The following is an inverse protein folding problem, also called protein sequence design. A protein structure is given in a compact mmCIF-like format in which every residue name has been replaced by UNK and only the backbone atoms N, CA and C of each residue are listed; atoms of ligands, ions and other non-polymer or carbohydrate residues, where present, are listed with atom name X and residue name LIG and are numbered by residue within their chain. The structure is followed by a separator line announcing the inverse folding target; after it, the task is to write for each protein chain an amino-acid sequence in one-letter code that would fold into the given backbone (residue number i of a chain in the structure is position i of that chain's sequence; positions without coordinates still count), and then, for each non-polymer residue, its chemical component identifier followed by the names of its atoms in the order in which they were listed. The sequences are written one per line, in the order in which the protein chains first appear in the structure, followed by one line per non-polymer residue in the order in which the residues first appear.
data_IF_819911055899
#
_entry.id   IF_819911055899
#
_cell.length_a   1.000
_cell.length_b   1.000
_cell.length_c   1.000
_cell.angle_alpha   90.00
_cell.angle_beta   90.00
_cell.angle_gamma   90.00
#
_symmetry.space_group_name_H-M   'P 1'
#
loop_
_entity.id
_entity.type
_entity.pdbx_description
1 polymer ?
#
# COMPACT_ATOMS: atom_id res chain seq x y z
N UNK A 1 3.12 9.53 -52.73
CA UNK A 1 2.94 7.71 -52.07
C UNK A 1 4.35 8.27 -50.90
N UNK A 2 4.15 8.49 -49.89
CA UNK A 2 5.41 8.40 -48.65
C UNK A 2 4.34 7.84 -47.63
N UNK A 3 5.05 6.73 -47.73
CA UNK A 3 4.72 5.53 -45.98
C UNK A 3 5.69 6.14 -44.63
N UNK A 4 5.15 6.31 -43.83
CA UNK A 4 6.10 6.37 -42.33
C UNK A 4 6.27 4.63 -41.64
N UNK A 5 7.28 4.44 -41.49
CA UNK A 5 8.18 4.13 -41.05
C UNK A 5 7.20 3.68 -39.46
N UNK A 6 6.53 2.71 -39.08
CA UNK A 6 6.37 2.33 -38.17
C UNK A 6 7.72 1.83 -37.04
N UNK A 7 7.95 2.19 -35.79
CA UNK A 7 8.31 1.95 -34.76
C UNK A 7 7.73 1.76 -33.77
N UNK A 8 7.81 0.19 -33.64
CA UNK A 8 7.06 -0.56 -32.39
C UNK A 8 7.94 -0.22 -31.50
N UNK A 9 8.04 0.39 -30.73
CA UNK A 9 8.92 -0.02 -29.47
C UNK A 9 7.12 -0.46 -28.34
N UNK A 10 7.27 -1.42 -28.01
CA UNK A 10 6.16 -1.67 -27.45
C UNK A 10 6.90 -2.14 -26.01
N UNK A 11 6.42 -1.35 -24.87
CA UNK A 11 6.94 -0.83 -23.60
C UNK A 11 6.42 -2.06 -22.89
N UNK A 12 6.91 -3.44 -22.84
CA UNK A 12 6.18 -4.06 -22.02
C UNK A 12 6.55 -3.50 -20.71
N UNK A 13 5.34 -3.86 -19.99
CA UNK A 13 4.83 -3.44 -18.78
C UNK A 13 5.37 -4.81 -17.91
N UNK A 14 5.75 -4.97 -17.23
CA UNK A 14 6.06 -6.14 -16.55
C UNK A 14 5.13 -6.33 -15.35
N UNK A 15 4.19 -7.50 -15.77
CA UNK A 15 4.01 -8.01 -14.78
C UNK A 15 4.53 -7.93 -13.61
N UNK A 16 4.54 -7.88 -12.00
CA UNK A 16 5.19 -7.91 -10.54
C UNK A 16 4.47 -9.19 -10.76
N UNK A 17 5.87 -10.23 -10.94
CA UNK A 17 5.39 -11.82 -10.94
C UNK A 17 5.36 -11.90 -9.39
N UNK A 18 4.16 -12.94 -9.42
CA UNK A 18 3.93 -13.67 -8.25
C UNK A 18 5.01 -13.83 -7.50
N UNK A 19 5.54 -13.59 -5.85
CA UNK A 19 6.50 -13.29 -5.59
C UNK A 19 6.36 -14.99 -5.72
N UNK A 20 8.53 -15.22 -5.65
CA UNK A 20 8.33 -16.71 -5.78
C UNK A 20 10.12 -16.80 -4.80
N UNK A 21 9.82 -17.92 -4.62
CA UNK A 21 11.36 -18.47 -3.66
C UNK A 21 12.62 -17.51 -4.14
N UNK A 22 13.18 -17.30 -4.94
CA UNK A 22 14.14 -16.59 -4.96
C UNK A 22 14.40 -14.93 -4.74
N UNK A 23 13.00 -14.80 -4.02
CA UNK A 23 12.64 -13.16 -3.45
C UNK A 23 13.08 -13.40 -1.99
N UNK A 24 12.78 -14.55 -1.35
CA UNK A 24 12.47 -15.07 -0.04
C UNK A 24 13.55 -15.87 0.64
N UNK A 25 13.95 -16.45 -0.46
CA UNK A 25 15.21 -17.35 0.19
C UNK A 25 16.75 -16.97 0.76
N UNK A 26 16.35 -17.28 1.94
CA UNK A 26 18.07 -17.21 2.42
C UNK A 26 19.26 -17.80 1.13
N UNK A 27 20.04 -17.07 0.58
CA UNK A 27 21.13 -17.17 0.03
C UNK A 27 22.52 -17.83 1.07
N UNK A 28 23.26 -18.52 0.02
CA UNK A 28 24.15 -19.30 0.88
C UNK A 28 24.18 -20.13 1.90
N UNK A 29 23.40 -20.57 2.43
CA UNK A 29 23.50 -21.65 3.66
C UNK A 29 24.63 -22.03 4.03
N UNK A 30 24.63 -21.88 5.56
CA UNK A 30 25.53 -22.84 6.17
C UNK A 30 25.33 -24.42 5.84
N UNK A 31 26.40 -25.58 5.41
CA UNK A 31 25.90 -26.76 4.89
C UNK A 31 27.07 -28.05 5.65
N UNK A 32 26.75 -29.13 5.72
CA UNK A 32 27.77 -30.39 6.03
C UNK A 32 27.98 -31.00 4.84
N UNK A 33 28.96 -31.54 5.10
CA UNK A 33 29.59 -32.85 4.16
C UNK A 33 29.35 -34.36 4.84
N UNK A 34 28.86 -35.32 4.17
CA UNK A 34 28.85 -36.85 4.53
C UNK A 34 29.97 -37.41 5.64
N UNK A 35 30.66 -36.58 5.81
CA UNK A 35 32.11 -36.88 6.60
C UNK A 35 31.97 -36.02 7.23
N UNK A 36 31.33 -35.05 8.17
CA UNK A 36 30.83 -33.97 9.27
C UNK A 36 30.49 -35.04 10.12
N UNK A 37 31.18 -34.51 11.76
CA UNK A 37 30.47 -34.97 13.05
C UNK A 37 29.36 -34.82 12.85
N UNK A 38 28.41 -35.33 13.61
CA UNK A 38 27.43 -35.04 14.54
C UNK A 38 27.54 -33.57 15.68
N UNK A 39 29.01 -33.47 16.06
CA UNK A 39 28.87 -32.40 16.88
C UNK A 39 29.52 -30.99 15.96
N UNK A 40 30.05 -31.55 14.24
CA UNK A 40 29.99 -30.27 13.71
C UNK A 40 28.73 -29.77 13.26
N UNK A 41 27.97 -30.89 12.93
CA UNK A 41 26.70 -30.35 12.67
C UNK A 41 25.85 -29.60 13.39
N UNK A 42 26.06 -30.11 14.69
CA UNK A 42 25.26 -28.93 16.07
C UNK A 42 25.45 -27.82 16.07
N UNK A 43 26.96 -27.29 15.92
CA UNK A 43 27.79 -26.50 15.64
C UNK A 43 27.35 -25.47 14.90
N UNK A 44 27.26 -25.72 13.32
CA UNK A 44 26.72 -25.01 12.63
C UNK A 44 25.73 -24.73 12.54
N UNK A 45 24.13 -25.70 13.00
CA UNK A 45 22.95 -25.00 13.47
C UNK A 45 22.90 -23.95 14.58
N UNK A 46 23.64 -24.46 15.63
CA UNK A 46 23.38 -23.45 16.45
C UNK A 46 24.54 -22.06 16.35
N UNK A 47 25.02 -22.16 15.17
CA UNK A 47 26.05 -21.12 15.00
C UNK A 47 24.82 -20.25 13.90
N UNK A 48 24.63 -20.70 12.86
CA UNK A 48 23.85 -20.15 12.13
C UNK A 48 22.38 -19.93 12.01
N UNK A 49 22.00 -20.42 13.11
CA UNK A 49 20.35 -20.13 13.63
C UNK A 49 19.27 -21.02 12.73
N UNK A 50 19.92 -22.18 11.97
CA UNK A 50 19.23 -22.62 10.86
C UNK A 50 18.56 -23.93 11.32
N UNK A 51 17.50 -24.43 10.84
CA UNK A 51 15.94 -25.40 11.38
C UNK A 51 16.97 -26.38 11.14
N UNK A 52 17.45 -26.71 9.98
CA UNK A 52 18.44 -27.59 9.62
C UNK A 52 20.05 -27.16 8.72
N UNK A 53 20.25 -28.62 8.26
CA UNK A 53 21.53 -28.02 6.87
C UNK A 53 21.48 -29.32 5.96
N UNK A 54 21.40 -28.87 4.61
CA UNK A 54 22.04 -28.91 3.82
C UNK A 54 23.56 -30.35 3.62
N UNK A 55 23.26 -31.50 3.16
CA UNK A 55 24.23 -32.12 3.28
C UNK A 55 24.36 -32.26 1.72
N UNK A 56 25.92 -31.91 1.47
CA UNK A 56 26.36 -31.23 -0.03
C UNK A 56 27.69 -32.40 0.09
N UNK A 57 28.32 -32.44 -1.54
CA UNK A 57 29.32 -33.29 -2.03
C UNK A 57 29.50 -32.14 -2.81
N UNK A 58 30.80 -31.31 -2.85
CA UNK A 58 30.72 -30.45 -3.45
C UNK A 58 29.46 -29.16 -3.59
N UNK A 59 28.96 -28.75 -4.99
CA UNK A 59 27.58 -27.95 -4.56
C UNK A 59 26.61 -28.65 -4.62
N UNK A 60 26.74 -29.72 -4.74
CA UNK A 60 25.50 -30.64 -5.09
C UNK A 60 24.61 -30.81 -4.00
N UNK A 61 23.66 -31.52 -3.74
CA UNK A 61 22.75 -32.01 -2.66
C UNK A 61 22.57 -32.93 -2.67
N UNK A 62 22.55 -33.68 -1.30
CA UNK A 62 22.93 -35.24 -1.70
C UNK A 62 22.05 -35.56 -0.51
N UNK A 63 21.39 -34.78 0.53
CA UNK A 63 20.24 -34.82 1.22
C UNK A 63 20.47 -33.78 2.57
N UNK A 64 19.51 -34.06 3.57
CA UNK A 64 19.49 -33.05 4.45
C UNK A 64 19.22 -33.34 5.85
N UNK A 65 19.60 -32.92 6.86
CA UNK A 65 19.78 -33.36 8.37
C UNK A 65 19.59 -32.10 9.10
N UNK A 66 18.33 -32.22 10.46
CA UNK A 66 17.27 -31.71 10.72
C UNK A 66 17.81 -32.24 12.56
N UNK A 67 17.92 -31.15 13.49
CA UNK A 67 18.08 -31.24 14.82
C UNK A 67 17.59 -32.53 15.45
N UNK A 68 16.62 -33.05 15.30
CA UNK A 68 15.47 -33.91 15.74
C UNK A 68 16.75 -35.46 15.19
N UNK A 69 17.12 -35.34 14.53
CA UNK A 69 17.65 -36.60 13.50
C UNK A 69 19.11 -36.65 14.40
N UNK A 70 19.98 -35.54 14.98
CA UNK A 70 21.29 -35.54 15.63
C UNK A 70 21.04 -35.86 16.89
N UNK A 71 19.70 -35.43 17.36
CA UNK A 71 19.39 -36.14 18.77
C UNK A 71 20.02 -37.03 19.13
N UNK A 72 20.62 -37.34 20.69
CA UNK A 72 21.10 -38.74 20.95
C UNK A 72 22.12 -39.46 20.06
N UNK A 73 22.42 -39.10 19.13
CA UNK A 73 23.63 -39.58 18.21
C UNK A 73 24.96 -39.34 18.78
N UNK A 74 25.83 -40.08 18.59
CA UNK A 74 27.03 -40.21 19.26
C UNK A 74 27.93 -38.84 18.62
N UNK A 75 28.26 -37.76 19.15
CA UNK A 75 29.15 -36.51 18.42
C UNK A 75 30.20 -36.92 17.78
N UNK A 76 31.12 -38.01 17.47
CA UNK A 76 31.41 -37.90 16.94
C UNK A 76 31.82 -39.08 15.44
N UNK A 77 30.17 -39.38 15.58
CA UNK A 77 29.88 -40.65 14.55
C UNK A 77 29.35 -39.24 12.96
N UNK A 78 29.32 -39.89 11.98
CA UNK A 78 29.59 -39.09 10.64
C UNK A 78 27.76 -38.56 10.44
N UNK A 79 27.55 -37.79 9.61
CA UNK A 79 26.01 -37.62 8.99
C UNK A 79 25.93 -38.50 7.79
N UNK A 80 27.06 -38.53 7.56
CA UNK A 80 26.52 -40.44 6.44
C UNK A 80 26.26 -41.63 7.28
N UNK A 81 26.80 -41.75 8.46
CA UNK A 81 26.14 -42.69 9.24
C UNK A 81 25.06 -42.60 9.65
N UNK A 82 24.75 -41.60 10.27
CA UNK A 82 23.20 -41.10 10.67
C UNK A 82 21.79 -40.98 10.10
N UNK A 83 22.28 -40.61 8.71
CA UNK A 83 21.51 -40.86 7.04
C UNK A 83 20.53 -39.08 7.21
N UNK A 84 20.91 -39.02 5.70
CA UNK A 84 19.99 -37.81 5.56
C UNK A 84 18.69 -38.07 5.39
N UNK A 85 17.87 -37.20 5.62
CA UNK A 85 16.63 -37.05 4.84
C UNK A 85 16.85 -36.91 3.70
N UNK A 86 15.87 -37.86 2.72
CA UNK A 86 15.49 -37.27 1.21
C UNK A 86 14.31 -36.01 1.87
N UNK A 87 14.46 -34.74 1.16
CA UNK A 87 13.47 -33.15 1.53
C UNK A 87 13.16 -33.28 -0.06
N UNK A 88 12.05 -32.87 -0.41
CA UNK A 88 11.95 -32.14 -1.84
C UNK A 88 12.67 -30.97 -1.65
N UNK A 89 13.48 -30.71 -2.93
CA UNK A 89 13.64 -29.36 -2.75
C UNK A 89 12.83 -28.45 -3.84
N UNK A 90 13.05 -27.34 -3.44
CA UNK A 90 12.08 -26.03 -3.87
C UNK A 90 13.07 -25.36 -5.17
N UNK A 91 12.68 -25.05 -6.45
CA UNK A 91 13.41 -24.27 -7.69
C UNK A 91 12.48 -22.96 -6.75
N UNK A 92 13.90 -21.99 -7.71
CA UNK A 92 13.77 -20.61 -7.05
C UNK A 92 12.71 -20.01 -7.86
N UNK A 93 12.70 -19.96 -8.97
CA UNK A 93 10.84 -19.86 -9.86
C UNK A 93 10.21 -20.07 -9.56
N UNK A 94 10.18 -21.17 -8.22
CA UNK A 94 8.82 -21.91 -7.85
C UNK A 94 8.05 -20.76 -7.06
N UNK A 95 6.93 -20.42 -7.52
CA UNK A 95 5.68 -19.51 -6.82
C UNK A 95 5.63 -19.79 -5.25
N UNK A 96 5.66 -18.53 -4.36
CA UNK A 96 5.05 -18.94 -2.84
C UNK A 96 4.37 -19.76 -2.47
N UNK A 97 3.22 -20.09 -3.08
CA UNK A 97 2.16 -20.67 -2.78
C UNK A 97 2.24 -22.04 -3.17
N UNK A 98 2.94 -22.24 -3.92
CA UNK A 98 3.22 -23.18 -4.14
C UNK A 98 4.70 -24.58 -3.39
N UNK A 99 5.47 -23.28 -2.72
CA UNK A 99 6.04 -23.65 -1.52
C UNK A 99 5.72 -23.68 -0.48
N UNK A 100 4.66 -23.42 0.03
CA UNK A 100 4.46 -23.13 0.70
C UNK A 100 3.47 -24.78 1.07
N UNK A 101 3.09 -25.26 -0.09
CA UNK A 101 2.08 -26.66 -0.62
C UNK A 101 2.90 -27.64 -0.05
N UNK A 102 4.71 -27.52 -0.86
CA UNK A 102 5.61 -28.35 -0.48
C UNK A 102 6.26 -28.48 0.67
N UNK A 103 6.48 -27.61 1.60
CA UNK A 103 6.34 -27.59 2.95
C UNK A 103 5.47 -28.38 3.88
N UNK A 104 4.24 -27.96 3.85
CA UNK A 104 2.86 -28.79 4.48
C UNK A 104 3.16 -30.04 4.24
N UNK A 105 3.09 -30.75 3.27
CA UNK A 105 2.70 -31.57 2.40
C UNK A 105 3.87 -32.47 2.98
N UNK A 106 5.35 -32.39 3.13
CA UNK A 106 6.56 -32.78 3.55
C UNK A 106 6.88 -32.56 5.41
N UNK A 107 5.21 -31.92 5.95
CA UNK A 107 5.99 -31.57 7.28
C UNK A 107 6.88 -30.72 8.02
N UNK A 108 7.44 -30.01 6.75
CA UNK A 108 8.95 -29.93 7.10
C UNK A 108 8.86 -28.23 7.33
N UNK A 109 9.81 -27.82 8.14
CA UNK A 109 9.54 -25.93 8.20
C UNK A 109 10.69 -25.57 7.42
N UNK A 110 11.32 -26.06 6.62
CA UNK A 110 12.44 -25.52 5.98
C UNK A 110 12.74 -26.78 3.99
N UNK A 111 13.06 -25.66 3.68
CA UNK A 111 13.35 -26.82 2.14
C UNK A 111 14.37 -26.20 1.24
N UNK A 112 15.10 -26.45 1.22
CA UNK A 112 16.34 -27.01 0.37
C UNK A 112 16.34 -26.06 -1.17
N UNK A 113 16.57 -25.10 -1.31
CA UNK A 113 16.34 -24.82 -2.99
C UNK A 113 17.42 -25.06 -3.87
N UNK A 114 16.90 -25.87 -4.63
CA UNK A 114 18.29 -26.12 -5.90
C UNK A 114 17.95 -25.64 -7.64
N UNK A 115 19.19 -25.59 -8.43
CA UNK A 115 19.33 -25.62 -9.78
C UNK A 115 19.47 -26.27 -10.36
N UNK A 116 18.70 -27.18 -10.91
CA UNK A 116 19.63 -28.73 -11.22
C UNK A 116 19.51 -29.80 -9.93
N UNK A 117 20.68 -30.22 -9.57
CA UNK A 117 21.05 -30.39 -8.16
C UNK A 117 22.20 -29.57 -7.52
N UNK A 118 22.44 -28.56 -7.91
CA UNK A 118 23.29 -27.47 -6.94
C UNK A 118 22.07 -26.87 -6.23
N UNK A 119 22.43 -26.75 -4.79
CA UNK A 119 22.39 -26.02 -3.71
C UNK A 119 22.51 -24.54 -3.83
N UNK A 120 21.48 -23.69 -4.19
CA UNK A 120 21.57 -22.29 -4.23
C UNK A 120 20.63 -21.48 -3.00
N UNK A 121 19.90 -22.25 -2.02
CA UNK A 121 18.95 -21.29 -1.15
C UNK A 121 18.67 -22.41 -0.33
N UNK A 122 17.67 -21.70 0.66
CA UNK A 122 16.94 -22.30 1.63
C UNK A 122 15.84 -21.68 1.54
N UNK A 123 14.33 -21.96 1.74
CA UNK A 123 13.44 -21.45 2.14
C UNK A 123 12.42 -21.73 3.59
N UNK A 124 12.28 -20.86 3.76
CA UNK A 124 11.63 -21.76 5.22
C UNK A 124 10.27 -21.28 5.45
N UNK A 125 9.75 -22.10 6.42
CA UNK A 125 8.05 -22.16 6.48
C UNK A 125 7.91 -20.43 7.23
N UNK A 126 8.38 -19.83 8.16
CA UNK A 126 8.61 -18.85 8.44
C UNK A 126 8.56 -17.49 7.62
N UNK A 127 9.92 -17.42 6.59
CA UNK A 127 9.56 -16.82 5.66
C UNK A 127 8.10 -16.79 4.83
N UNK A 128 8.11 -18.06 4.16
CA UNK A 128 6.79 -18.07 3.15
C UNK A 128 5.78 -17.56 4.26
N UNK A 129 5.24 -18.40 5.29
CA UNK A 129 4.32 -17.48 5.99
C UNK A 129 4.44 -16.26 6.25
N UNK A 130 5.20 -15.53 6.47
CA UNK A 130 5.71 -13.77 6.76
C UNK A 130 5.04 -13.47 5.30
N UNK A 131 5.54 -13.81 3.79
CA UNK A 131 4.67 -13.34 2.84
C UNK A 131 3.34 -13.50 2.79
N UNK A 132 2.39 -14.67 3.20
CA UNK A 132 1.60 -14.98 2.81
C UNK A 132 0.68 -14.51 3.97
N UNK A 133 0.58 -14.00 5.25
CA UNK A 133 0.26 -13.34 6.39
C UNK A 133 -0.01 -11.84 6.00
N UNK A 134 1.21 -11.52 5.17
CA UNK A 134 1.04 -10.00 4.88
C UNK A 134 -0.51 -9.85 3.75
N UNK A 135 -1.12 -11.02 3.17
CA UNK A 135 -1.61 -10.53 2.63
C UNK A 135 -3.50 -11.18 2.78
N UNK A 136 -4.05 -11.10 4.04
CA UNK A 136 -5.08 -11.34 4.57
C UNK A 136 -5.54 -11.32 6.18
N UNK A 137 -5.99 -10.89 6.71
CA UNK A 137 -6.60 -10.35 7.77
C UNK A 137 -7.02 -11.94 8.75
N UNK A 138 -6.17 -12.34 9.88
CA UNK A 138 -6.89 -13.41 10.17
C UNK A 138 -8.04 -13.52 11.31
N UNK A 139 -8.64 -12.28 11.44
CA UNK A 139 -10.02 -12.39 11.83
C UNK A 139 -11.07 -13.00 10.92
N UNK A 140 -10.85 -11.92 9.85
CA UNK A 140 -12.05 -11.81 8.89
C UNK A 140 -11.91 -13.07 7.41
N UNK A 141 -10.47 -12.85 7.31
CA UNK A 141 -10.28 -14.15 6.49
C UNK A 141 -9.44 -13.12 5.08
N UNK A 142 -10.24 -11.52 4.87
CA UNK A 142 -10.30 -11.10 3.69
C UNK A 142 -9.19 -10.51 3.40
N UNK A 143 -8.82 -10.47 2.56
CA UNK A 143 -7.31 -9.57 2.10
C UNK A 143 -7.02 -8.06 2.65
N UNK A 144 -5.82 -7.88 3.12
CA UNK A 144 -5.52 -7.09 3.48
C UNK A 144 -5.66 -5.62 2.68
N UNK A 145 -5.16 -4.11 3.12
CA UNK A 145 -5.56 -3.02 1.64
C UNK A 145 -4.56 -2.84 0.78
N UNK A 146 -2.92 -3.57 1.12
CA UNK A 146 -1.59 -4.44 0.17
C UNK A 146 -2.59 -4.32 -1.18
N UNK A 147 -3.39 -5.83 -0.80
CA UNK A 147 -4.10 -6.36 -1.50
C UNK A 147 -4.94 -5.70 -2.73
N UNK A 148 -5.98 -4.51 -2.05
CA UNK A 148 -6.70 -3.39 -2.76
C UNK A 148 -5.87 -2.86 -3.80
N UNK A 149 -4.53 -1.99 -2.99
CA UNK A 149 -3.65 -1.26 -4.04
C UNK A 149 -3.40 -1.83 -5.25
N UNK A 150 -2.27 -3.22 -5.19
CA UNK A 150 -2.31 -3.64 -5.80
C UNK A 150 -2.86 -4.67 -7.63
N UNK A 151 -4.27 -5.09 -7.30
CA UNK A 151 -5.47 -5.04 -7.56
C UNK A 151 -5.46 -3.59 -8.62
N UNK A 152 -6.13 -2.63 -7.81
CA UNK A 152 -6.16 -1.51 -8.33
C UNK A 152 -5.30 -0.67 -9.65
N UNK A 153 -4.28 -0.76 -9.21
CA UNK A 153 -2.59 -0.66 -9.70
C UNK A 153 -2.82 -1.24 -11.38
N UNK A 154 -3.19 -2.41 -11.09
CA UNK A 154 -3.13 -3.47 -12.10
C UNK A 154 -4.04 -3.30 -12.93
N UNK A 155 -5.45 -3.19 -12.40
CA UNK A 155 -6.92 -2.57 -13.51
C UNK A 155 -6.15 -1.48 -13.73
N UNK A 156 -5.88 -0.48 -13.66
CA UNK A 156 -5.54 1.19 -14.37
C UNK A 156 -4.51 0.83 -15.20
N UNK A 157 -3.27 0.12 -15.24
CA UNK A 157 -2.32 -0.42 -15.61
C UNK A 157 -3.05 -1.04 -17.46
N UNK A 158 -3.98 -1.74 -16.87
CA UNK A 158 -4.83 -2.25 -18.63
C UNK A 158 -5.38 -1.56 -18.72
N UNK A 159 -5.52 -0.32 -18.42
CA UNK A 159 -6.59 1.07 -18.90
C UNK A 159 -8.18 0.91 -18.33
N UNK A 160 -8.48 -0.08 -17.27
CA UNK A 160 -9.71 -0.13 -16.76
C UNK A 160 -10.18 1.07 -16.12
N UNK A 161 -11.51 1.50 -15.85
CA UNK A 161 -11.63 2.37 -14.74
C UNK A 161 -11.21 1.80 -13.50
N UNK A 162 -11.06 2.15 -12.31
CA UNK A 162 -11.26 2.10 -10.87
C UNK A 162 -12.42 3.17 -10.30
N UNK A 163 -12.94 2.23 -9.06
CA UNK A 163 -13.32 3.20 -8.06
C UNK A 163 -13.28 2.52 -7.02
N UNK A 164 -13.30 3.14 -6.00
CA UNK A 164 -12.96 2.71 -4.57
C UNK A 164 -14.30 3.00 -3.48
N UNK A 165 -15.03 2.35 -2.96
CA UNK A 165 -15.81 2.32 -1.87
C UNK A 165 -14.83 2.40 -0.67
N UNK A 166 -15.00 2.85 0.25
CA UNK A 166 -14.49 3.32 1.74
C UNK A 166 -15.43 2.80 2.55
N UNK A 167 -15.65 1.56 3.85
CA UNK A 167 -16.60 1.37 4.45
C UNK A 167 -16.53 1.49 5.70
N UNK A 168 -17.19 2.05 6.70
CA UNK A 168 -16.87 2.38 8.41
C UNK A 168 -18.03 2.04 9.03
N UNK A 169 -17.64 1.43 9.74
CA UNK A 169 -18.85 1.05 10.71
C UNK A 169 -19.17 1.95 11.87
N UNK A 170 -20.75 2.33 11.69
CA UNK A 170 -21.21 3.23 12.62
C UNK A 170 -21.12 3.25 13.99
N UNK A 171 -20.69 4.06 14.99
CA UNK A 171 -20.53 4.02 16.64
C UNK A 171 -20.32 2.94 16.76
N UNK A 172 -19.00 2.03 15.99
CA UNK A 172 -18.49 0.67 16.31
C UNK A 172 -17.59 0.56 18.06
N UNK A 173 -16.69 1.76 18.21
CA UNK A 173 -16.32 2.08 19.69
C UNK A 173 -17.23 1.93 20.88
N UNK A 174 -18.38 2.68 20.82
CA UNK A 174 -19.46 2.21 21.50
C UNK A 174 -19.94 0.58 21.49
N UNK A 175 -20.16 0.26 21.01
CA UNK A 175 -20.24 -1.56 20.44
C UNK A 175 -19.44 -2.44 21.39
N UNK A 176 -18.04 -2.11 21.13
CA UNK A 176 -17.35 -2.86 21.81
C UNK A 176 -16.78 -2.62 23.48
N UNK A 177 -17.41 -0.94 23.53
CA UNK A 177 -17.17 -0.38 24.99
C UNK A 177 -18.26 -0.97 25.97
N UNK A 178 -19.52 -1.11 25.45
CA UNK A 178 -21.04 -1.76 25.93
C UNK A 178 -20.85 -3.69 25.87
N UNK A 179 -20.55 -3.98 24.50
CA UNK A 179 -20.53 -5.43 24.85
C UNK A 179 -19.15 -6.16 24.85
N UNK A 180 -17.93 -6.07 24.93
CA UNK A 180 -16.90 -5.51 24.97
C UNK A 180 -16.20 -6.20 23.54
N UNK A 181 -14.71 -7.13 23.50
CA UNK A 181 -14.29 -6.81 22.31
C UNK A 181 -14.70 -8.12 21.58
N UNK A 182 -14.85 -9.43 22.24
CA UNK A 182 -14.91 -10.40 21.61
C UNK A 182 -16.63 -10.55 20.55
N UNK A 183 -17.53 -9.91 20.92
CA UNK A 183 -18.72 -9.60 20.16
C UNK A 183 -18.53 -8.44 19.36
N UNK A 184 -17.80 -7.57 19.80
CA UNK A 184 -16.78 -6.52 18.20
C UNK A 184 -16.38 -7.54 17.33
N UNK A 185 -15.46 -8.37 17.71
CA UNK A 185 -14.95 -9.02 16.75
C UNK A 185 -15.67 -10.20 15.46
N UNK A 186 -16.89 -10.95 16.34
CA UNK A 186 -17.97 -11.09 15.72
C UNK A 186 -18.99 -10.36 14.67
N UNK A 187 -19.25 -9.16 15.54
CA UNK A 187 -19.57 -8.23 14.28
C UNK A 187 -18.82 -8.43 13.08
N UNK A 188 -17.64 -8.18 13.48
CA UNK A 188 -16.63 -7.85 12.89
C UNK A 188 -16.81 -8.62 11.30
N UNK A 189 -15.94 -10.49 11.70
CA UNK A 189 -16.85 -10.84 11.32
C UNK A 189 -17.63 -11.25 10.27
N UNK A 190 -19.41 -10.90 10.63
CA UNK A 190 -20.16 -10.98 10.06
C UNK A 190 -20.48 -9.58 9.26
N UNK A 191 -19.80 -8.89 9.09
CA UNK A 191 -19.71 -7.56 8.47
C UNK A 191 -19.48 -8.17 7.84
N UNK A 192 -18.15 -8.65 7.32
CA UNK A 192 -16.86 -9.18 6.86
C UNK A 192 -18.09 -10.36 5.29
N UNK A 193 -18.28 -11.11 6.41
CA UNK A 193 -19.64 -12.31 5.26
C UNK A 193 -20.44 -11.33 4.22
N UNK A 194 -21.30 -10.49 5.30
CA UNK A 194 -22.13 -9.64 4.03
C UNK A 194 -21.60 -9.17 3.42
N UNK A 195 -20.67 -8.16 3.66
CA UNK A 195 -19.95 -7.97 2.32
C UNK A 195 -19.22 -8.43 1.72
N UNK A 196 -18.91 -9.72 1.36
CA UNK A 196 -18.19 -10.60 0.67
C UNK A 196 -18.79 -11.19 -0.16
N UNK A 197 -20.09 -11.24 0.45
CA UNK A 197 -21.48 -11.92 -0.65
C UNK A 197 -22.11 -11.08 -1.44
N UNK A 198 -21.44 -9.62 -1.56
CA UNK A 198 -22.35 -8.68 -2.42
C UNK A 198 -21.44 -8.05 -3.37
N UNK A 199 -20.30 -8.50 -3.32
CA UNK A 199 -18.84 -8.34 -4.30
C UNK A 199 -18.77 -9.46 -5.11
N UNK A 200 -18.54 -9.14 -6.87
CA UNK A 200 -18.16 -9.97 -7.55
C UNK A 200 -16.71 -10.12 -7.71
N UNK A 201 -15.61 -11.58 -7.21
CA UNK A 201 -14.45 -11.69 -7.47
C UNK A 201 -13.66 -11.33 -8.69
N UNK A 202 -14.76 -11.70 -10.18
CA UNK A 202 -14.19 -11.19 -11.15
C UNK A 202 -13.98 -9.45 -11.40
N UNK A 203 -14.83 -8.64 -10.66
CA UNK A 203 -14.59 -7.39 -11.17
C UNK A 203 -14.37 -6.22 -10.31
N UNK A 204 -14.07 -6.84 -8.91
CA UNK A 204 -14.19 -6.79 -7.56
C UNK A 204 -13.14 -6.99 -6.77
N UNK A 205 -12.76 -6.32 -5.78
CA UNK A 205 -11.53 -7.05 -4.43
C UNK A 205 -12.02 -6.00 -2.99
N UNK A 206 -12.55 -6.84 -2.58
CA UNK A 206 -12.85 -6.69 -1.10
C UNK A 206 -11.49 -6.48 0.19
N UNK A 207 -11.14 -5.99 0.78
CA UNK A 207 -10.41 -5.86 1.78
C UNK A 207 -10.47 -5.55 3.37
N UNK A 208 -10.20 -5.90 4.52
CA UNK A 208 -10.13 -5.54 5.75
C UNK A 208 -9.13 -4.61 5.73
N UNK A 209 -9.55 -2.60 5.61
CA UNK A 209 -8.58 -1.52 5.47
C UNK A 209 -7.74 -1.73 7.16
N UNK A 210 -8.22 -1.73 8.03
CA UNK A 210 -7.77 -1.36 9.31
C UNK A 210 -9.22 -1.26 10.36
N UNK A 211 -8.63 -2.02 11.26
CA UNK A 211 -10.14 -1.83 12.70
C UNK A 211 -11.22 -2.06 12.10
N UNK A 212 -11.96 -1.35 12.18
CA UNK A 212 -13.83 -1.69 11.71
C UNK A 212 -13.70 -1.32 10.45
N UNK A 213 -12.89 -0.81 9.22
CA UNK A 213 -13.02 -0.31 8.17
C UNK A 213 -12.92 -1.29 7.16
N UNK A 214 -13.25 -0.95 6.39
CA UNK A 214 -13.40 -2.12 4.82
C UNK A 214 -13.45 -1.51 3.47
N UNK A 215 -12.83 -2.34 2.73
CA UNK A 215 -12.48 -1.26 1.40
C UNK A 215 -13.15 -2.06 0.16
N UNK A 216 -13.38 -1.47 -0.74
CA UNK A 216 -13.92 -2.18 -1.86
C UNK A 216 -13.54 -1.32 -3.07
N UNK A 217 -12.36 -2.56 -3.96
CA UNK A 217 -11.74 -1.49 -5.05
C UNK A 217 -12.32 -2.19 -6.07
N UNK A 218 -12.90 -1.87 -7.41
CA UNK A 218 -14.10 -2.20 -8.39
C UNK A 218 -13.97 -1.59 -9.80
N UNK A 219 -14.00 -2.69 -11.09
CA UNK A 219 -13.73 -1.75 -12.23
C UNK A 219 -14.95 -1.25 -12.94
N UNK A 220 -15.98 -1.16 -11.87
CA UNK A 220 -17.85 -0.66 -12.39
C UNK A 220 -17.38 1.03 -12.68
N UNK A 221 -18.40 1.67 -13.73
CA UNK A 221 -18.71 2.97 -13.39
C UNK A 221 -19.39 3.61 -12.34
N UNK A 222 -18.86 4.74 -12.03
CA UNK A 222 -19.44 5.28 -11.02
C UNK A 222 -21.08 5.41 -11.05
N UNK A 223 -22.06 5.63 -11.93
CA UNK A 223 -23.15 5.00 -11.20
C UNK A 223 -23.17 3.61 -10.43
N UNK A 224 -22.92 2.49 -11.17
CA UNK A 224 -23.11 0.82 -11.25
C UNK A 224 -22.26 0.60 -9.94
N UNK A 225 -20.92 1.58 -9.08
CA UNK A 225 -20.02 1.71 -7.78
C UNK A 225 -21.02 2.83 -7.25
N UNK A 226 -21.82 3.21 -7.49
CA UNK A 226 -23.02 3.46 -6.42
C UNK A 226 -23.95 3.16 -6.53
N UNK A 227 -24.81 1.96 -7.23
CA UNK A 227 -25.13 0.84 -6.84
C UNK A 227 -25.03 -0.20 -5.83
N UNK A 228 -23.57 -0.88 -6.07
CA UNK A 228 -22.80 -1.26 -5.26
C UNK A 228 -22.95 -0.65 -4.00
N UNK A 229 -22.50 0.38 -3.48
CA UNK A 229 -22.69 1.07 -2.40
C UNK A 229 -24.13 0.98 -1.42
N UNK A 230 -24.74 1.37 -2.28
CA UNK A 230 -26.15 1.18 -1.88
C UNK A 230 -26.80 -0.50 -1.31
N UNK A 231 -26.15 -1.16 -2.19
CA UNK A 231 -26.17 -2.67 -1.68
C UNK A 231 -25.77 -3.31 -0.34
N UNK A 232 -24.03 -2.62 -0.66
CA UNK A 232 -23.22 -3.30 0.59
C UNK A 232 -23.89 -2.52 2.07
N UNK A 233 -24.78 -1.09 1.90
CA UNK A 233 -25.12 -0.61 2.67
C UNK A 233 -26.43 -1.12 3.42
N UNK A 234 -27.49 -1.56 2.63
CA UNK A 234 -28.35 -1.76 2.62
C UNK A 234 -28.10 -3.54 3.75
N UNK A 235 -27.51 -4.40 2.84
CA UNK A 235 -27.00 -5.78 3.77
C UNK A 235 -26.61 -6.05 5.07
N UNK A 236 -25.42 -4.72 4.93
CA UNK A 236 -24.77 -4.43 6.58
C UNK A 236 -25.81 -4.08 7.60
N UNK A 237 -27.07 -3.13 7.03
CA UNK A 237 -27.88 -2.85 7.96
C UNK A 237 -29.19 -3.70 8.31
N UNK A 238 -29.18 -4.51 7.84
CA UNK A 238 -30.06 -5.78 8.34
C UNK A 238 -29.89 -6.34 9.43
N UNK A 239 -30.50 -7.06 10.82
CA UNK A 239 -29.74 -7.13 12.10
C UNK A 239 -29.04 -8.36 11.83
N UNK A 240 -28.12 -8.45 12.70
CA UNK A 240 -27.00 -9.48 12.70
C UNK A 240 -27.13 -9.97 14.45
N UNK A 241 -27.32 -11.52 14.16
CA UNK A 241 -27.89 -12.30 15.41
C UNK A 241 -26.30 -12.88 15.95
N UNK A 242 -25.86 -12.48 17.13
CA UNK A 242 -25.22 -12.16 17.78
C UNK A 242 -25.03 -12.93 18.82
N UNK A 243 -24.68 -14.15 19.68
CA UNK A 243 -24.98 -14.55 20.91
C UNK A 243 -26.55 -14.85 21.40
N UNK A 244 -27.41 -14.58 20.58
CA UNK A 244 -28.98 -14.82 20.23
C UNK A 244 -29.39 -13.24 20.74
N UNK A 245 -28.49 -12.22 20.57
CA UNK A 245 -29.31 -10.84 20.63
C UNK A 245 -29.38 -10.42 19.08
N UNK A 246 -30.40 -9.45 18.32
CA UNK A 246 -30.05 -8.96 17.22
C UNK A 246 -29.50 -7.41 17.48
N UNK A 247 -28.01 -7.66 16.91
CA UNK A 247 -26.99 -6.59 16.34
C UNK A 247 -27.43 -5.66 15.82
N UNK A 248 -27.79 -4.53 15.74
CA UNK A 248 -28.15 -3.43 14.72
C UNK A 248 -27.13 -2.53 14.31
N UNK A 249 -26.17 -3.22 13.38
CA UNK A 249 -25.07 -2.29 12.82
C UNK A 249 -25.30 -1.41 11.56
N UNK A 250 -24.85 -0.14 11.76
CA UNK A 250 -24.85 0.67 10.40
C UNK A 250 -23.21 0.59 9.80
N UNK A 251 -23.63 1.08 8.32
CA UNK A 251 -22.18 1.81 7.37
C UNK A 251 -22.16 3.17 6.96
N UNK A 252 -21.48 3.34 7.47
CA UNK A 252 -21.25 5.16 6.40
C UNK A 252 -20.38 4.33 4.90
N UNK A 253 -20.37 4.86 4.15
CA UNK A 253 -20.07 4.43 2.71
C UNK A 253 -19.15 5.89 1.84
N UNK A 254 -18.26 6.04 1.68
CA UNK A 254 -17.68 6.75 0.64
C UNK A 254 -17.36 6.35 -0.74
N UNK A 255 -17.34 6.70 -1.45
CA UNK A 255 -16.76 6.31 -3.22
C UNK A 255 -16.22 7.76 -3.68
N UNK A 256 -15.34 6.89 -4.44
CA UNK A 256 -14.49 7.69 -5.51
C UNK A 256 -14.29 6.58 -6.68
N UNK A 257 -13.67 7.87 -7.87
CA UNK A 257 -13.73 7.20 -9.20
C UNK A 257 -15.08 6.79 -9.90
N UNK A 258 -14.49 6.10 -11.39
CA UNK A 258 -15.17 5.32 -12.16
C UNK A 258 -15.79 6.30 -13.13
N UNK A 259 -15.35 7.34 -13.52
CA UNK A 259 -15.68 8.62 -13.97
C UNK A 259 -15.31 8.68 -15.42
N UNK A 260 -14.74 7.88 -15.91
CA UNK A 260 -13.27 7.81 -17.10
C UNK A 260 -13.71 7.24 -18.78
N UNK A 261 -13.37 8.13 -19.25
CA UNK A 261 -13.62 7.22 -20.65
C UNK A 261 -12.22 7.24 -21.18
N UNK A 262 -11.24 8.11 -21.01
CA UNK A 262 -9.79 7.89 -21.66
C UNK A 262 -8.57 7.82 -20.53
N UNK A 263 -7.53 7.28 -20.72
CA UNK A 263 -6.31 6.90 -19.95
C UNK A 263 -5.24 7.83 -20.53
N UNK A 264 -5.12 8.74 -18.51
CA UNK A 264 -4.33 10.14 -18.66
C UNK A 264 -2.93 9.57 -19.32
N UNK A 265 -2.63 10.28 -20.62
CA UNK A 265 -1.02 9.95 -20.93
C UNK A 265 0.21 9.90 -20.25
N UNK A 266 0.11 10.34 -18.54
CA UNK A 266 0.83 10.60 -17.85
C UNK A 266 0.44 10.39 -16.25
N UNK A 267 -0.41 10.03 -15.90
CA UNK A 267 -0.21 9.63 -14.82
C UNK A 267 -0.07 8.85 -13.88
N UNK A 268 1.03 9.27 -12.58
CA UNK A 268 1.33 7.94 -11.80
C UNK A 268 0.12 6.79 -11.34
N UNK A 269 0.75 6.00 -11.44
CA UNK A 269 -1.14 5.12 -11.09
C UNK A 269 -0.93 4.58 -9.58
N UNK A 270 0.45 4.51 -9.18
CA UNK A 270 0.61 4.35 -7.83
C UNK A 270 -0.37 5.79 -6.80
N UNK A 271 0.04 6.86 -7.66
CA UNK A 271 -0.54 7.90 -6.74
C UNK A 271 -2.32 8.43 -7.16
N UNK A 272 -2.45 8.01 -8.11
CA UNK A 272 -4.34 7.35 -8.42
C UNK A 272 -4.61 6.76 -7.67
N UNK A 273 -4.28 5.76 -7.40
CA UNK A 273 -4.68 4.90 -6.78
C UNK A 273 -5.05 5.31 -4.49
N UNK A 274 -3.97 6.11 -4.59
CA UNK A 274 -3.77 6.87 -3.12
C UNK A 274 -5.15 8.15 -3.18
N UNK A 275 -5.26 8.68 -4.43
CA UNK A 275 -5.69 9.84 -4.48
C UNK A 275 -7.11 9.14 -4.29
N UNK A 276 -7.32 8.06 -5.14
CA UNK A 276 -8.63 7.43 -4.79
C UNK A 276 -9.17 6.83 -3.36
N UNK A 277 -8.65 6.29 -2.70
CA UNK A 277 -8.83 5.50 -1.59
C UNK A 277 -8.70 6.82 -0.25
N UNK A 278 -8.14 8.33 -0.25
CA UNK A 278 -8.30 9.15 -0.05
C UNK A 278 -9.27 9.63 -0.09
N UNK A 279 -9.70 9.97 -0.82
CA UNK A 279 -11.01 10.89 -1.44
C UNK A 279 -12.28 9.84 -0.70
N UNK A 280 -12.26 8.24 -0.87
CA UNK A 280 -13.12 7.61 -0.78
C UNK A 280 -13.35 7.48 0.89
N UNK A 281 -12.36 7.16 1.59
CA UNK A 281 -12.23 7.38 3.01
C UNK A 281 -12.92 8.80 3.47
N UNK A 282 -12.39 9.85 3.01
CA UNK A 282 -13.42 10.96 3.22
C UNK A 282 -15.31 10.95 3.18
N UNK A 283 -14.99 10.21 2.31
CA UNK A 283 -16.38 10.13 1.66
C UNK A 283 -17.14 9.42 2.72
N UNK A 284 -16.87 8.43 3.48
CA UNK A 284 -17.13 7.45 4.37
C UNK A 284 -17.20 8.63 5.80
N UNK A 285 -16.02 9.35 5.98
CA UNK A 285 -16.14 10.66 7.30
C UNK A 285 -16.92 11.20 7.07
N UNK A 286 -17.69 11.93 6.13
CA UNK A 286 -18.50 12.81 5.48
C UNK A 286 -19.81 12.50 6.12
N UNK A 287 -20.24 11.16 5.58
CA UNK A 287 -21.05 10.01 5.32
C UNK A 287 -21.38 9.48 6.78
N UNK A 288 -20.72 9.87 7.74
CA UNK A 288 -21.25 9.81 9.29
C UNK A 288 -21.43 10.63 9.93
N UNK A 289 -20.60 11.96 9.36
CA UNK A 289 -20.70 13.23 10.07
C UNK A 289 -22.20 13.83 9.29
N UNK A 290 -22.78 13.77 8.35
CA UNK A 290 -24.07 14.58 7.82
C UNK A 290 -24.87 13.16 8.10
N UNK A 291 -24.99 11.92 8.53
CA UNK A 291 -25.91 11.01 8.37
C UNK A 291 -26.55 9.88 7.40
N UNK A 292 -25.68 10.70 5.87
CA UNK A 292 -26.79 10.22 4.80
C UNK A 292 -26.22 9.28 4.23
N UNK A 293 -25.41 8.62 5.52
CA UNK A 293 -24.94 6.61 4.89
C UNK A 293 -24.04 6.69 3.78
N UNK A 294 -24.69 6.96 2.61
CA UNK A 294 -23.42 7.37 1.54
C UNK A 294 -22.89 8.57 0.89
N UNK A 295 -21.84 8.48 0.68
CA UNK A 295 -20.99 9.68 0.25
C UNK A 295 -20.16 9.85 -1.01
N UNK A 296 -20.79 10.17 -2.26
CA UNK A 296 -19.87 10.07 -3.34
C UNK A 296 -18.76 11.31 -3.03
N UNK A 297 -17.47 11.20 -3.27
CA UNK A 297 -16.95 12.25 -2.76
C UNK A 297 -15.77 12.23 -4.22
N UNK A 298 -16.21 13.62 -5.11
CA UNK A 298 -15.58 13.73 -5.97
C UNK A 298 -14.48 15.75 -6.08
N UNK A 299 -13.54 15.31 -6.59
CA UNK A 299 -12.92 16.22 -7.08
C UNK A 299 -13.25 17.49 -7.52
N UNK A 300 -14.95 17.52 -8.12
CA UNK A 300 -14.99 18.43 -8.36
C UNK A 300 -16.60 19.10 -7.49
N UNK A 301 -16.72 18.46 -6.25
CA UNK A 301 -17.37 18.86 -5.03
C UNK A 301 -16.63 19.70 -3.89
N UNK A 302 -15.78 19.61 -4.28
CA UNK A 302 -14.90 20.89 -3.19
C UNK A 302 -14.37 22.41 -4.19
N UNK A 303 -14.82 21.59 -5.17
CA UNK A 303 -15.18 23.60 -6.08
C UNK A 303 -16.66 23.40 -6.28
N UNK A 304 -17.11 24.31 -5.48
CA UNK A 304 -18.47 24.75 -5.30
C UNK A 304 -19.55 25.19 -6.65
N UNK A 305 -19.23 24.41 -7.49
CA UNK A 305 -19.99 25.00 -9.25
C UNK A 305 -20.67 23.44 -9.86
N UNK A 306 -22.03 24.15 -9.89
CA UNK A 306 -23.29 22.74 -10.32
C UNK A 306 -23.27 22.64 -11.55
N UNK A 307 -24.18 21.67 -12.35
CA UNK A 307 -23.12 20.73 -13.24
C UNK A 307 -22.88 20.96 -14.35
N UNK A 308 -22.48 22.13 -14.92
CA UNK A 308 -22.32 22.97 -16.13
C UNK A 308 -20.85 23.31 -16.82
N UNK A 309 -20.13 23.12 -15.94
CA UNK A 309 -18.28 23.97 -16.23
C UNK A 309 -17.66 22.71 -16.79
N UNK A 310 -16.87 23.06 -17.97
CA UNK A 310 -16.13 22.27 -19.10
C UNK A 310 -14.85 23.49 -18.65
N UNK A 311 -14.25 23.98 -17.87
CA UNK A 311 -13.48 24.77 -17.93
C UNK A 311 -12.19 23.82 -17.83
N UNK A 312 -11.22 23.43 -18.60
CA UNK A 312 -10.03 22.69 -18.19
C UNK A 312 -9.38 22.82 -17.64
N UNK A 313 -7.96 22.17 -17.43
CA UNK A 313 -7.27 22.57 -16.62
C UNK A 313 -6.18 24.33 -16.33
N UNK A 314 -5.98 25.19 -15.18
CA UNK A 314 -5.53 26.09 -15.15
C UNK A 314 -4.33 27.22 -16.25
N UNK A 315 -4.34 27.93 -16.78
CA UNK A 315 -3.64 28.13 -18.01
C UNK A 315 -2.03 27.75 -17.05
N UNK A 316 -1.18 27.17 -18.23
CA UNK A 316 0.07 26.84 -17.58
C UNK A 316 0.91 28.46 -16.78
N UNK A 317 0.61 28.89 -16.98
CA UNK A 317 1.28 30.60 -16.95
C UNK A 317 0.72 30.80 -15.36
N UNK A 318 -0.38 30.33 -14.70
CA UNK A 318 -1.01 30.21 -13.37
C UNK A 318 -0.59 29.40 -12.76
N UNK A 319 0.15 28.40 -12.70
CA UNK A 319 0.73 27.32 -11.77
C UNK A 319 2.02 27.77 -11.55
N UNK A 320 1.91 27.82 -10.19
CA UNK A 320 3.32 27.00 -9.05
C UNK A 320 4.05 26.02 -9.50
N UNK A 321 5.30 25.95 -9.79
CA UNK A 321 6.38 24.60 -10.23
C UNK A 321 7.28 24.76 -8.86
N UNK A 322 7.42 23.33 -8.83
CA UNK A 322 8.62 23.20 -7.79
C UNK A 322 9.71 23.16 -8.88
N UNK A 323 11.26 24.28 -8.47
CA UNK A 323 12.55 23.86 -8.93
C UNK A 323 13.51 23.15 -8.06
N UNK A 324 13.67 23.57 -6.92
CA UNK A 324 13.95 23.06 -5.75
C UNK A 324 13.35 22.41 -4.60
N UNK A 325 13.84 21.13 -4.01
CA UNK A 325 13.21 21.31 -2.28
C UNK A 325 14.79 20.47 -1.80
N UNK A 326 15.30 20.89 -0.50
CA UNK A 326 16.70 20.76 -0.35
C UNK A 326 16.44 20.70 1.68
N UNK A 327 17.18 19.98 2.09
CA UNK A 327 17.05 20.16 3.55
C UNK A 327 18.92 19.58 3.77
N UNK A 328 19.38 20.71 4.41
CA UNK A 328 20.18 20.64 5.09
C UNK A 328 20.10 20.80 6.93
N UNK A 329 21.41 20.30 7.42
CA UNK A 329 21.98 19.85 8.66
C UNK A 329 23.29 21.06 9.28
N UNK A 330 23.08 21.57 10.29
CA UNK A 330 24.07 21.93 10.52
C UNK A 330 24.38 22.36 12.48
N UNK A 331 25.01 23.31 12.82
CA UNK A 331 25.27 23.08 14.57
C UNK A 331 24.11 23.64 15.05
N UNK A 332 23.05 24.58 14.13
CA UNK A 332 21.90 25.46 14.93
C UNK A 332 20.57 24.21 14.68
N UNK A 333 20.76 23.72 13.81
CA UNK A 333 19.37 22.54 13.54
C UNK A 333 19.21 22.00 12.06
N UNK A 334 18.12 21.65 11.65
CA UNK A 334 17.90 21.42 9.79
C UNK A 334 17.15 22.34 9.53
N UNK A 335 17.57 22.63 8.58
CA UNK A 335 17.06 23.57 7.92
C UNK A 335 16.47 23.32 6.51
N UNK A 336 15.16 23.45 5.99
CA UNK A 336 14.52 23.11 3.91
C UNK A 336 14.45 24.54 3.90
N UNK A 337 15.32 24.42 2.42
CA UNK A 337 14.98 25.34 1.45
C UNK A 337 13.89 24.79 0.15
N UNK A 338 12.82 25.47 -0.23
CA UNK A 338 11.77 25.42 -1.46
C UNK A 338 11.87 25.89 -2.21
N UNK A 339 12.39 26.06 -3.41
CA UNK A 339 11.86 27.30 -4.12
C UNK A 339 11.21 26.82 -5.47
N UNK A 340 10.05 27.07 -5.80
CA UNK A 340 9.06 27.61 -6.37
C UNK A 340 9.10 28.27 -7.36
N UNK A 341 8.44 28.11 -8.96
CA UNK A 341 7.97 29.41 -10.08
C UNK A 341 6.71 29.48 -9.99
N UNK A 342 6.67 31.02 -10.15
CA UNK A 342 4.84 31.56 -10.66
C UNK A 342 4.97 32.53 -11.59
N UNK A 343 4.97 32.45 -13.22
CA UNK A 343 4.52 33.43 -13.90
C UNK A 343 6.24 34.05 -14.44
N UNK A 344 7.04 32.61 -14.44
CA UNK A 344 8.65 33.49 -14.55
C UNK A 344 9.41 33.42 -13.31
N UNK A 345 8.89 34.12 -12.04
CA UNK A 345 9.30 34.39 -11.12
C UNK A 345 9.75 33.37 -10.14
N UNK A 346 10.74 33.69 -10.02
CA UNK A 346 11.38 32.38 -8.29
C UNK A 346 11.10 32.97 -6.94
N UNK A 347 10.28 31.96 -6.25
CA UNK A 347 9.83 32.61 -4.87
C UNK A 347 10.31 31.47 -3.91
N UNK A 348 10.75 31.57 -2.81
CA UNK A 348 11.97 31.34 -1.82
C UNK A 348 11.11 30.79 -0.61
N UNK A 349 10.66 29.81 0.14
CA UNK A 349 10.40 29.39 1.53
C UNK A 349 11.22 28.64 2.32
N UNK A 350 11.93 28.95 3.83
CA UNK A 350 12.32 28.60 4.54
C UNK A 350 11.86 28.28 5.76
N UNK A 351 12.08 26.80 6.28
CA UNK A 351 11.76 26.47 7.75
C UNK A 351 13.00 26.01 8.34
N UNK A 352 13.11 26.13 9.29
CA UNK A 352 14.55 25.61 10.24
C UNK A 352 13.60 24.79 11.86
N UNK A 353 13.90 24.26 12.28
CA UNK A 353 14.48 23.36 13.52
C UNK A 353 15.06 22.91 13.92
N UNK A 354 15.85 23.21 15.81
CA UNK A 354 16.22 22.62 16.30
C UNK A 354 16.42 21.36 16.79
N UNK A 355 15.12 20.85 16.87
CA UNK A 355 14.63 19.47 17.27
C UNK A 355 13.77 18.81 16.29
N UNK A 356 14.70 17.51 15.82
CA UNK A 356 13.52 17.02 15.01
C UNK A 356 12.29 15.97 15.36
N UNK A 357 11.16 17.26 15.55
CA UNK A 357 9.78 16.46 16.27
C UNK A 357 9.22 15.72 15.37
N UNK A 358 9.07 16.45 14.34
CA UNK A 358 8.47 15.93 12.97
C UNK A 358 9.26 15.66 11.39
N UNK A 359 10.58 15.61 11.76
CA UNK A 359 11.16 14.84 10.85
C UNK A 359 11.62 16.17 9.61
N UNK A 360 12.58 15.79 8.97
CA UNK A 360 12.85 16.21 7.58
C UNK A 360 11.63 16.39 6.50
N UNK A 361 10.37 15.46 6.60
CA UNK A 361 9.50 16.13 5.15
C UNK A 361 8.87 17.49 6.10
N UNK A 362 8.22 17.14 7.04
CA UNK A 362 7.41 18.12 7.86
C UNK A 362 8.26 19.88 7.47
N UNK A 363 9.45 19.67 7.36
CA UNK A 363 10.31 20.88 7.55
C UNK A 363 10.49 21.21 5.93
N UNK A 364 10.11 20.46 5.01
CA UNK A 364 10.04 20.50 3.67
C UNK A 364 8.72 21.04 2.92
N UNK A 365 7.32 20.35 3.76
CA UNK A 365 6.34 21.30 4.22
C UNK A 365 5.71 22.34 4.70
N UNK A 366 6.32 22.95 5.38
CA UNK A 366 6.32 24.09 6.10
C UNK A 366 7.15 25.18 5.37
N UNK A 367 8.38 25.08 4.71
CA UNK A 367 8.91 25.85 3.64
C UNK A 367 8.23 26.00 2.45
N UNK A 368 7.40 24.49 2.03
CA UNK A 368 6.62 24.63 0.43
C UNK A 368 5.22 25.91 0.84
N UNK A 369 4.61 25.64 1.79
CA UNK A 369 3.78 26.50 2.18
C UNK A 369 4.07 28.03 2.52
N UNK A 370 4.77 28.38 2.93
CA UNK A 370 5.97 29.37 3.01
C UNK A 370 6.53 30.00 1.90
N UNK A 371 6.74 29.49 0.91
CA UNK A 371 6.87 29.82 -0.38
C UNK A 371 5.64 30.37 -1.25
N UNK A 372 4.49 29.11 -1.30
CA UNK A 372 3.69 29.27 -1.82
C UNK A 372 2.49 30.87 -1.34
N UNK A 373 2.84 31.05 0.27
CA UNK A 373 2.33 32.04 0.53
C UNK A 373 2.84 33.75 0.07
N UNK A 374 4.17 33.38 -0.27
CA UNK A 374 5.30 34.43 -0.95
C UNK A 374 4.87 34.58 -1.92
N UNK A 375 4.31 33.46 -2.50
CA UNK A 375 3.93 33.63 -4.47
C UNK A 375 2.61 34.63 -4.10
N UNK A 376 1.57 34.09 -3.75
CA UNK A 376 0.48 34.85 -4.27
C UNK A 376 -0.28 35.94 -3.33
N UNK A 377 0.40 36.18 -1.92
CA UNK A 377 0.53 37.46 -1.28
C UNK A 377 -1.53 37.69 -0.59
N UNK A 378 -1.53 37.69 0.73
CA UNK A 378 -2.51 37.61 1.21
C UNK A 378 -3.76 36.77 0.89
N UNK A 379 -3.08 35.40 0.85
CA UNK A 379 -4.22 34.20 0.30
C UNK A 379 -4.98 33.76 1.46
N UNK A 380 -5.77 32.68 1.60
CA UNK A 380 -5.98 32.31 2.94
C UNK A 380 -4.68 30.64 3.28
N UNK A 381 -4.48 31.36 4.42
CA UNK A 381 -3.30 30.48 5.27
C UNK A 381 -3.68 29.27 5.37
N UNK A 382 -2.90 28.37 4.43
CA UNK A 382 -2.98 27.13 4.62
C UNK A 382 -1.92 26.29 5.22
N UNK A 383 -2.60 25.66 6.50
CA UNK A 383 -1.75 24.96 7.47
C UNK A 383 -1.78 23.28 7.16
N UNK A 384 -0.86 22.60 7.22
CA UNK A 384 -0.50 21.01 6.96
C UNK A 384 -1.25 20.81 8.22
N UNK A 385 -2.48 19.48 8.14
CA UNK A 385 -2.89 18.97 8.95
C UNK A 385 -2.39 17.30 8.99
N UNK A 386 -2.05 16.86 8.03
CA UNK A 386 -1.34 15.32 7.72
C UNK A 386 -0.51 15.24 7.21
N UNK A 387 0.58 14.58 6.93
CA UNK A 387 1.58 14.61 5.72
C UNK A 387 1.67 12.69 6.00
N UNK A 388 1.77 12.05 5.34
CA UNK A 388 2.05 10.24 4.87
C UNK A 388 2.85 10.12 3.69
N UNK A 389 3.91 9.33 3.90
CA UNK A 389 4.60 9.28 3.91
C UNK A 389 4.91 7.35 3.16
N UNK A 390 4.64 7.05 1.64
CA UNK A 390 4.47 6.07 1.87
C UNK A 390 5.87 5.27 0.86
N UNK A 391 6.36 4.58 1.61
CA UNK A 391 8.22 4.40 0.71
C UNK A 391 7.38 3.36 -0.76
N UNK A 392 7.54 3.65 -2.17
CA UNK A 392 7.91 1.98 -3.10
C UNK A 392 8.90 2.09 -3.36
N UNK A 393 9.53 0.69 -4.34
CA UNK A 393 10.57 0.11 -4.60
C UNK A 393 11.89 1.29 -4.90
N UNK A 394 11.27 2.09 -6.15
CA UNK A 394 12.19 3.71 -6.40
C UNK A 394 11.42 4.68 -5.96
N UNK A 395 10.46 5.25 -5.32
CA UNK A 395 9.65 6.17 -5.43
C UNK A 395 9.49 6.20 -4.01
N UNK A 396 8.88 7.44 -3.33
CA UNK A 396 8.34 7.39 -2.31
C UNK A 396 6.84 8.53 -2.90
N UNK A 397 5.86 7.95 -2.04
CA UNK A 397 4.57 8.78 -2.60
C UNK A 397 4.10 9.32 -1.25
N UNK A 398 3.86 10.66 -1.22
CA UNK A 398 3.60 11.83 -0.27
C UNK A 398 1.83 11.84 -0.59
N UNK A 399 1.13 12.08 0.31
CA UNK A 399 0.41 12.61 0.56
C UNK A 399 -0.32 13.57 1.66
N UNK A 400 -0.29 14.72 0.84
CA UNK A 400 -0.40 15.92 1.99
C UNK A 400 -1.64 16.03 2.18
N UNK A 401 -2.17 16.44 3.50
CA UNK A 401 -3.34 16.99 3.83
C UNK A 401 -3.36 18.66 4.49
N UNK A 402 -4.16 19.30 3.88
CA UNK A 402 -3.89 20.94 4.26
C UNK A 402 -4.90 21.74 4.57
N UNK A 403 -5.33 22.22 5.29
CA UNK A 403 -6.83 22.94 6.13
C UNK A 403 -6.27 24.32 5.62
N UNK A 404 -7.58 24.87 5.02
CA UNK A 404 -7.67 26.50 4.81
C UNK A 404 -8.07 27.12 6.25
N UNK A 405 -7.21 28.25 6.64
CA UNK A 405 -7.96 29.03 8.27
C UNK A 405 -8.73 29.26 7.82
N UNK A 406 -9.43 29.96 6.64
CA UNK A 406 -10.28 30.63 6.45
C UNK A 406 -11.85 30.08 6.62
N UNK A 407 -12.20 29.02 5.83
CA UNK A 407 -13.16 28.47 5.83
C UNK A 407 -13.43 26.68 6.32
N UNK A 408 -11.98 26.22 7.21
CA UNK A 408 -11.67 24.95 7.80
C UNK A 408 -11.64 23.75 6.65
N UNK A 409 -11.57 24.57 5.49
CA UNK A 409 -11.62 23.42 4.41
C UNK A 409 -10.57 22.56 4.13
N UNK A 410 -10.34 21.26 4.15
CA UNK A 410 -9.50 20.16 3.78
C UNK A 410 -8.99 20.01 2.71
N UNK A 411 -7.74 20.44 2.17
CA UNK A 411 -7.52 20.19 0.63
C UNK A 411 -6.28 18.74 0.62
N UNK A 412 -6.62 18.36 -0.45
CA UNK A 412 -5.30 17.10 -0.81
C UNK A 412 -5.02 16.86 -1.67
N UNK A 413 -3.47 16.90 -1.69
CA UNK A 413 -2.56 16.41 -2.88
C UNK A 413 -2.02 15.31 -2.34
N UNK A 414 -1.44 14.29 -3.50
CA UNK A 414 -0.55 12.89 -3.78
C UNK A 414 0.48 13.37 -4.87
N UNK A 415 1.15 13.11 -4.51
CA UNK A 415 2.48 13.19 -5.71
C UNK A 415 3.68 12.01 -5.40
N UNK A 416 4.52 11.23 -6.23
CA UNK A 416 5.25 10.36 -6.02
C UNK A 416 6.42 11.44 -6.92
N UNK A 417 7.87 10.68 -5.89
CA UNK A 417 9.05 10.84 -6.51
C UNK A 417 10.11 10.38 -6.33
N UNK A 418 11.32 10.09 -7.00
CA UNK A 418 12.50 9.24 -6.22
C UNK A 418 13.51 10.09 -4.82
N UNK A 419 13.10 11.17 -4.81
CA UNK A 419 13.26 12.19 -3.64
C UNK A 419 11.99 12.42 -2.50
N UNK A 420 11.87 11.65 -1.49
CA UNK A 420 10.82 12.10 -0.93
C UNK A 420 11.02 13.53 -0.50
N UNK A 421 11.47 14.45 -0.35
CA UNK A 421 11.22 16.08 -0.66
C UNK A 421 10.95 17.02 -1.32
N UNK A 422 11.29 16.37 -2.72
CA UNK A 422 10.49 16.47 -4.00
C UNK A 422 8.81 15.84 -3.93
N UNK A 423 8.66 14.61 -3.66
CA UNK A 423 7.22 14.20 -3.25
C UNK A 423 6.25 14.60 -2.47
N UNK A 424 6.94 15.32 -1.14
CA UNK A 424 6.21 16.51 -0.17
C UNK A 424 5.79 17.68 -0.88
N UNK A 425 6.50 18.56 -1.50
CA UNK A 425 6.31 19.47 -2.12
C UNK A 425 5.46 19.74 -3.02
N UNK A 426 5.33 18.42 -3.94
CA UNK A 426 4.83 18.36 -5.10
C UNK A 426 3.19 17.86 -4.93
N UNK A 427 3.07 16.75 -3.74
CA UNK A 427 2.13 16.66 -3.27
C UNK A 427 1.22 18.04 -2.61
N UNK A 428 1.99 19.16 -2.09
CA UNK A 428 1.36 20.06 -1.71
C UNK A 428 0.56 20.63 -2.74
N UNK A 429 1.86 21.06 -3.58
CA UNK A 429 1.29 21.83 -4.83
C UNK A 429 0.15 21.48 -5.63
N UNK A 430 0.15 20.07 -5.51
CA UNK A 430 -1.03 19.15 -6.54
C UNK A 430 -2.10 19.52 -5.26
N UNK A 431 -2.05 19.57 -4.07
CA UNK A 431 -4.07 20.10 -3.23
C UNK A 431 -4.05 21.67 -4.39
N UNK A 432 -2.76 22.24 -3.72
CA UNK A 432 -3.20 24.11 -4.13
C UNK A 432 -3.48 24.63 -5.39
N UNK A 433 -2.82 23.91 -6.35
CA UNK A 433 -2.52 24.30 -7.89
C UNK A 433 -3.65 25.03 -8.87
N UNK A 434 -4.73 24.10 -8.64
CA UNK A 434 -5.92 23.93 -9.07
C UNK A 434 -6.59 25.24 -8.06
N UNK A 435 -6.72 25.44 -7.17
CA UNK A 435 -7.33 26.91 -6.96
C UNK A 435 -6.72 28.34 -7.07
N UNK A 436 -5.14 27.87 -6.70
CA UNK A 436 -4.32 28.82 -6.65
C UNK A 436 -4.55 29.65 -8.22
N UNK A 437 -4.25 28.50 -9.71
CA UNK A 437 -4.71 28.82 -10.65
C UNK A 437 -5.50 29.48 -11.25
N UNK A 438 -7.09 29.40 -10.28
CA UNK A 438 -8.02 30.19 -10.86
C UNK A 438 -8.16 31.14 -10.10
N UNK A 439 -7.51 31.47 -8.86
CA UNK A 439 -7.77 32.92 -8.07
C UNK A 439 -6.96 34.03 -8.79
N UNK A 440 -5.35 32.80 -9.46
CA UNK A 440 -4.51 34.13 -10.01
C UNK A 440 -4.94 34.53 -11.81
N UNK A 441 -5.64 33.15 -12.25
CA UNK A 441 -6.20 33.18 -13.61
C UNK A 441 -7.80 34.66 -13.60
N UNK A 442 -8.29 34.88 -12.81
CA UNK A 442 -8.97 35.86 -12.23
C UNK A 442 -8.47 37.04 -12.08
N UNK A 443 -7.50 37.28 -11.21
CA UNK A 443 -6.70 38.73 -11.03
C UNK A 443 -5.92 39.39 -11.98
N UNK A 444 -5.96 39.31 -13.01
CA UNK A 444 -5.65 39.85 -14.19
C UNK A 444 -5.93 40.98 -14.87
#
# INVERSE_FOLDING_TARGET
MIAPKGVRGGVTVMRESPKTVADLMIQAPATVRRSATVGEAIDQIRTHGQAGLPVVEGDRLVGFVTPIRLLRQPLYRTVGEVGAADIAAARPDLPIGQAYDLLTQQHADVLPVVEGDRLVGLITLTAVLEARSQERDPLTGLPWATALRNWAMAALERGREVAVLFIDLNNFRIVNKALGHVVGDDIIRSVAHLLASQVDPATDLLCRYAGDEFAVATTRRSEDARALAQRLRDAVSLPVEIHGTEERVTVAIGFAGGRRAERRTAAHIASTVEDLLTLASRGSTLAKESGRGIVHHSRREEDGAGPDDDSGPPPDEARLRLQRATVGRDSQGSTAVVELSLRGRAVRGTASARILGHGAPFLVAEATLQAIAEAVGEGPGYLLDDLTLTPSEQETVAVAVLISAADSERLVGSASASDPQIAVSRAILSALNRRLGKALAAAR
#
